data_IF_296663088316
#
_entry.id   IF_296663088316
#
_cell.length_a   1.000
_cell.length_b   1.000
_cell.length_c   1.000
_cell.angle_alpha   90.00
_cell.angle_beta   90.00
_cell.angle_gamma   90.00
#
_symmetry.space_group_name_H-M   'P 1'
#
loop_
_entity.id
_entity.type
_entity.pdbx_description
1 polymer ?
#
# COMPACT_ATOMS: atom_id res chain seq x y z
N UNK A 1 24.81 9.99 6.20
CA UNK A 1 25.19 10.76 5.27
C UNK A 1 24.83 9.68 4.01
N UNK A 2 24.49 10.41 3.21
CA UNK A 2 24.47 9.59 1.23
C UNK A 2 25.74 9.67 0.80
N UNK A 3 26.25 8.53 0.18
CA UNK A 3 26.93 8.36 -0.47
C UNK A 3 27.37 9.26 -1.58
N UNK A 4 28.42 9.88 -1.50
CA UNK A 4 28.66 11.25 -2.61
C UNK A 4 28.58 10.71 -3.99
N UNK A 5 28.90 9.34 -4.41
CA UNK A 5 28.31 8.75 -5.64
C UNK A 5 26.89 8.45 -6.24
N UNK A 6 26.05 8.51 -5.31
CA UNK A 6 24.21 8.20 -5.61
C UNK A 6 23.82 9.50 -6.58
N UNK A 7 23.67 9.03 -7.22
CA UNK A 7 22.67 10.06 -8.10
C UNK A 7 21.72 10.94 -7.54
N UNK A 8 21.63 12.06 -7.23
CA UNK A 8 20.95 12.79 -6.38
C UNK A 8 19.42 13.25 -7.45
N UNK A 9 19.67 12.49 -8.62
CA UNK A 9 18.50 12.62 -9.70
C UNK A 9 17.73 11.55 -9.60
N UNK A 10 17.89 10.43 -9.22
CA UNK A 10 17.26 9.32 -8.86
C UNK A 10 15.66 9.51 -8.31
N UNK A 11 14.79 9.60 -8.88
CA UNK A 11 13.54 9.89 -8.19
C UNK A 11 12.93 8.18 -8.05
N UNK A 12 13.22 7.56 -9.21
CA UNK A 12 12.58 6.17 -9.01
C UNK A 12 13.75 4.81 -8.89
N UNK A 13 13.76 3.85 -8.11
CA UNK A 13 14.32 3.01 -7.97
C UNK A 13 13.03 1.41 -8.57
N UNK A 14 13.69 0.47 -8.75
CA UNK A 14 12.58 -0.03 -9.50
C UNK A 14 13.51 -1.62 -9.56
N UNK A 15 13.01 -2.50 -8.18
CA UNK A 15 13.70 -4.00 -7.86
C UNK A 15 12.61 -4.70 -8.60
N UNK A 16 12.91 -5.81 -9.65
CA UNK A 16 11.95 -6.05 -10.19
C UNK A 16 12.25 -7.50 -10.74
N UNK A 17 11.87 -8.72 -9.77
CA UNK A 17 11.84 -9.75 -9.90
C UNK A 17 13.92 -10.25 -10.17
N UNK A 18 14.10 -9.85 -9.13
CA UNK A 18 15.41 -10.01 -8.79
C UNK A 18 15.56 -11.23 -7.58
N UNK A 19 16.93 -12.15 -7.42
CA UNK A 19 17.08 -13.05 -6.59
C UNK A 19 17.07 -12.08 -5.40
N UNK A 20 16.89 -11.05 -5.08
CA UNK A 20 17.34 -10.14 -3.72
C UNK A 20 16.40 -10.84 -2.64
N UNK A 21 16.58 -11.17 -1.91
CA UNK A 21 15.70 -11.75 -0.31
C UNK A 21 15.15 -11.17 0.28
N UNK A 22 15.99 -9.84 0.60
CA UNK A 22 15.97 -8.45 1.78
C UNK A 22 16.57 -7.37 1.12
N UNK A 23 15.47 -6.12 1.31
CA UNK A 23 16.50 -5.24 1.46
C UNK A 23 17.42 -4.49 2.54
N UNK A 24 18.51 -4.29 2.38
CA UNK A 24 19.36 -4.13 3.92
C UNK A 24 19.07 -2.73 4.11
N UNK A 25 19.01 -2.45 5.44
CA UNK A 25 19.08 -1.27 6.47
C UNK A 25 19.58 -0.33 5.97
N UNK A 26 20.83 -0.50 5.24
CA UNK A 26 21.44 0.74 4.00
C UNK A 26 20.95 1.47 3.83
N UNK A 27 20.06 0.81 2.70
CA UNK A 27 19.42 1.29 1.86
C UNK A 27 18.29 2.54 2.28
N UNK A 28 17.95 2.67 3.60
CA UNK A 28 17.31 3.98 4.23
C UNK A 28 18.15 5.05 4.31
N UNK A 29 18.76 4.84 4.61
CA UNK A 29 20.20 6.09 4.31
C UNK A 29 20.51 6.71 3.38
N UNK A 30 20.69 6.02 2.03
CA UNK A 30 21.47 6.24 0.81
C UNK A 30 20.35 6.27 -0.07
N UNK A 31 18.88 6.25 0.04
CA UNK A 31 17.77 6.55 -0.88
C UNK A 31 16.73 8.09 -0.95
N UNK A 32 17.47 8.16 -2.16
CA UNK A 32 16.71 9.89 -2.44
C UNK A 32 15.24 9.85 -1.95
N UNK A 33 14.97 10.49 -0.82
CA UNK A 33 13.84 11.08 -0.41
C UNK A 33 12.93 11.96 -1.23
N UNK A 34 11.44 11.16 -0.88
CA UNK A 34 10.43 11.81 -1.92
C UNK A 34 10.30 10.82 -3.47
N UNK A 35 11.23 9.91 -3.53
CA UNK A 35 10.96 9.33 -4.88
C UNK A 35 9.81 8.27 -4.66
N UNK A 36 10.04 7.32 -5.50
CA UNK A 36 9.38 6.00 -6.25
C UNK A 36 9.89 4.79 -6.22
N UNK A 37 9.65 4.10 -4.91
CA UNK A 37 10.02 2.36 -5.11
C UNK A 37 9.20 1.20 -5.51
N UNK A 38 9.43 0.93 -6.40
CA UNK A 38 9.50 -0.22 -6.88
C UNK A 38 10.10 -1.83 -6.40
N UNK A 39 9.14 -2.81 -5.64
CA UNK A 39 9.14 -3.62 -4.60
C UNK A 39 8.40 -4.92 -5.36
N UNK A 40 8.81 -4.78 -6.82
CA UNK A 40 7.12 -5.70 -6.63
C UNK A 40 7.90 -7.11 -7.53
N UNK A 41 7.08 -8.03 -7.69
CA UNK A 41 7.61 -9.61 -7.95
C UNK A 41 9.05 -10.17 -7.37
N UNK A 42 9.00 -9.51 -5.96
CA UNK A 42 10.29 -10.29 -5.32
C UNK A 42 10.48 -11.85 -4.78
N UNK A 43 8.94 -12.01 -4.96
CA UNK A 43 8.66 -13.09 -3.79
C UNK A 43 8.63 -12.85 -2.41
N UNK A 44 8.68 -12.03 -1.57
CA UNK A 44 8.29 -11.64 -0.27
C UNK A 44 7.15 -11.86 0.01
N UNK A 45 7.48 -12.95 1.21
CA UNK A 45 6.22 -13.58 1.84
C UNK A 45 6.40 -12.81 3.55
N UNK A 46 6.92 -11.72 3.25
CA UNK A 46 7.34 -10.82 4.45
C UNK A 46 6.95 -9.51 3.93
N UNK A 47 6.33 -8.38 4.73
CA UNK A 47 7.06 -6.67 4.39
C UNK A 47 8.13 -6.47 5.11
N UNK A 48 9.00 -5.87 4.45
CA UNK A 48 10.28 -5.53 4.48
C UNK A 48 10.33 -3.88 5.36
N UNK A 49 10.58 -4.40 6.85
CA UNK A 49 10.39 -3.29 7.21
C UNK A 49 11.21 -2.10 7.26
N UNK A 50 12.31 -2.12 6.76
CA UNK A 50 12.98 -1.20 6.18
C UNK A 50 12.30 -0.10 5.38
N UNK A 51 11.41 -0.32 4.74
CA UNK A 51 10.26 0.99 4.45
C UNK A 51 10.03 1.94 5.24
N UNK A 52 10.01 1.71 6.86
CA UNK A 52 9.37 2.20 7.48
C UNK A 52 10.49 3.66 7.89
N UNK A 53 11.65 3.59 7.39
CA UNK A 53 12.81 3.98 7.58
C UNK A 53 12.77 4.97 6.57
N UNK A 54 12.55 5.05 5.41
CA UNK A 54 12.47 5.68 3.77
C UNK A 54 11.19 6.59 3.78
N UNK A 55 11.26 7.34 2.79
CA UNK A 55 10.25 8.17 2.66
C UNK A 55 9.78 8.43 0.87
N UNK A 56 8.98 7.83 0.07
CA UNK A 56 8.15 8.15 -0.87
C UNK A 56 6.99 8.33 -0.98
N UNK A 57 6.98 8.98 -2.45
CA UNK A 57 5.33 9.39 -2.59
C UNK A 57 4.71 8.66 -3.23
N UNK A 58 5.52 7.22 -4.13
CA UNK A 58 4.80 5.89 -4.94
C UNK A 58 5.80 4.44 -4.10
N UNK A 59 4.49 3.59 -3.65
CA UNK A 59 5.15 2.52 -3.28
C UNK A 59 4.32 1.53 -3.90
N UNK A 60 4.85 0.61 -4.89
CA UNK A 60 4.65 -0.45 -5.23
C UNK A 60 5.24 -1.72 -4.74
N UNK A 61 4.35 -3.12 -4.09
CA UNK A 61 4.93 -3.69 -3.85
C UNK A 61 3.93 -5.34 -4.35
N UNK A 62 3.70 -4.56 -5.78
CA UNK A 62 2.73 -5.68 -6.60
C UNK A 62 3.75 -7.27 -6.92
N UNK A 63 2.59 -7.75 -6.56
CA UNK A 63 3.13 -9.16 -7.09
C UNK A 63 4.06 -10.26 -6.43
N UNK A 64 4.17 -9.84 -4.88
CA UNK A 64 5.16 -10.58 -3.72
C UNK A 64 4.22 -11.52 -3.29
N UNK A 65 4.19 -12.19 -2.23
CA UNK A 65 3.41 -13.34 -1.12
C UNK A 65 2.85 -12.56 0.15
N UNK A 66 2.80 -11.14 0.09
CA UNK A 66 2.53 -10.89 1.28
C UNK A 66 0.70 -10.59 1.56
N UNK A 67 0.48 -11.88 2.85
CA UNK A 67 -0.16 -11.64 3.31
C UNK A 67 -0.95 -11.04 4.12
N UNK A 68 -0.31 -10.09 5.00
CA UNK A 68 -0.48 -9.38 5.83
C UNK A 68 0.21 -8.09 5.17
N UNK A 69 -0.37 -6.42 5.60
CA UNK A 69 0.19 -5.44 5.64
C UNK A 69 0.54 -4.34 6.76
N UNK A 70 1.51 -3.97 7.28
CA UNK A 70 1.66 -3.35 8.65
C UNK A 70 1.01 -2.04 8.54
N UNK A 71 0.14 -1.96 9.66
CA UNK A 71 -0.96 -0.63 10.08
C UNK A 71 0.15 0.71 9.87
N UNK A 72 0.96 0.34 10.28
CA UNK A 72 1.97 2.00 10.18
C UNK A 72 2.58 2.38 9.02
N UNK A 73 2.19 1.37 7.80
CA UNK A 73 1.98 1.96 6.40
C UNK A 73 1.62 3.24 5.87
N UNK A 74 0.30 3.04 6.12
CA UNK A 74 -1.43 3.68 6.05
C UNK A 74 -0.70 5.26 6.67
N UNK A 75 -0.20 5.38 7.65
CA UNK A 75 0.91 6.34 8.39
C UNK A 75 1.82 7.06 7.70
N UNK A 76 2.22 6.42 6.63
CA UNK A 76 3.55 6.84 5.93
C UNK A 76 3.29 8.73 5.57
N UNK A 77 4.16 9.45 6.11
CA UNK A 77 3.38 11.10 5.93
C UNK A 77 3.76 11.20 4.57
N UNK A 78 3.99 10.82 3.48
CA UNK A 78 4.45 11.64 2.18
C UNK A 78 3.58 9.78 0.92
N UNK A 79 3.26 9.31 1.36
CA UNK A 79 2.61 8.17 0.84
C UNK A 79 1.46 8.67 -0.27
N UNK A 80 1.82 9.26 -1.47
CA UNK A 80 -0.09 9.27 -2.05
C UNK A 80 -0.24 7.90 -3.21
N UNK A 81 0.23 7.39 -3.13
CA UNK A 81 0.55 5.99 -4.08
C UNK A 81 0.35 4.38 -3.60
N UNK A 82 -0.18 3.67 -3.32
CA UNK A 82 0.34 2.13 -2.77
C UNK A 82 -0.11 1.24 -4.03
N UNK A 83 0.21 0.33 -4.22
CA UNK A 83 -0.05 -0.62 -5.20
C UNK A 83 0.49 -2.12 -4.45
N UNK A 84 -0.31 -2.80 -3.89
CA UNK A 84 -0.41 -4.04 -3.43
C UNK A 84 -0.76 -5.19 -4.10
N UNK A 85 -1.12 -5.20 -5.69
CA UNK A 85 -2.10 -5.73 -6.49
C UNK A 85 -1.13 -7.01 -6.77
N UNK A 86 -1.93 -8.63 -6.83
CA UNK A 86 -1.53 -9.65 -6.93
C UNK A 86 -0.89 -10.15 -5.92
N UNK A 87 -1.00 -9.92 -4.51
CA UNK A 87 -0.76 -10.54 -3.13
C UNK A 87 -1.87 -11.00 -3.09
N UNK A 88 -1.55 -12.00 -1.61
CA UNK A 88 -2.23 -13.12 -1.17
C UNK A 88 -3.14 -12.49 -0.36
N UNK A 89 -3.17 -11.11 -0.32
CA UNK A 89 -4.16 -10.20 0.47
C UNK A 89 -5.60 -10.66 1.22
N UNK A 90 -6.08 -11.23 1.88
CA UNK A 90 -7.59 -11.82 2.35
C UNK A 90 -8.51 -10.30 2.47
N UNK A 91 -7.64 -9.68 3.55
CA UNK A 91 -7.87 -8.34 4.13
C UNK A 91 -6.98 -6.88 4.20
N UNK A 92 -7.09 -5.67 4.76
CA UNK A 92 -6.54 -4.84 4.93
C UNK A 92 -6.27 -4.45 6.18
N UNK A 93 -5.42 -4.05 7.19
CA UNK A 93 -5.12 -3.77 8.72
C UNK A 93 -6.31 -3.19 8.77
N UNK A 94 -7.19 -3.36 10.20
CA UNK A 94 -7.58 -2.47 11.18
C UNK A 94 -7.04 -1.56 11.80
N UNK A 95 -7.44 -0.31 11.94
CA UNK A 95 -6.61 0.57 12.66
C UNK A 95 -7.27 0.91 14.11
N UNK A 96 -6.00 0.57 15.15
CA UNK A 96 -6.91 0.78 16.22
C UNK A 96 -7.15 2.43 16.54
N UNK A 97 -8.18 2.65 17.75
CA UNK A 97 -8.57 3.66 17.96
C UNK A 97 -7.80 4.99 18.46
N UNK A 98 -6.80 4.11 19.30
CA UNK A 98 -5.69 4.92 19.97
C UNK A 98 -5.13 5.66 18.86
N UNK A 99 -4.38 4.83 17.99
CA UNK A 99 -3.87 5.41 16.59
C UNK A 99 -4.39 6.35 15.86
N UNK A 100 -5.57 6.03 15.85
CA UNK A 100 -6.57 7.29 14.99
C UNK A 100 -6.92 8.58 16.34
N UNK A 101 -7.26 8.82 17.68
CA UNK A 101 -6.75 9.50 17.89
C UNK A 101 -5.72 10.15 18.15
N UNK A 102 -4.64 9.66 18.19
CA UNK A 102 -3.10 10.11 18.10
C UNK A 102 -2.97 10.83 16.89
N UNK A 103 -2.27 10.04 15.81
CA UNK A 103 -2.04 10.70 14.86
C UNK A 103 -3.70 10.55 13.56
N UNK A 104 -4.59 10.76 14.18
CA UNK A 104 -5.76 10.91 13.01
C UNK A 104 -6.02 9.60 12.06
N UNK A 105 -6.99 10.14 11.17
CA UNK A 105 -7.55 8.90 10.67
C UNK A 105 -6.34 8.45 9.48
N UNK A 106 -6.29 6.84 9.06
CA UNK A 106 -5.22 6.32 8.06
C UNK A 106 -5.26 6.91 6.75
N UNK A 107 -4.32 7.54 5.86
CA UNK A 107 -4.11 7.44 4.58
C UNK A 107 -4.36 9.03 4.48
N UNK A 108 -3.67 9.63 5.29
CA UNK A 108 -4.03 11.14 5.15
C UNK A 108 -3.31 11.80 4.35
N UNK A 109 -2.23 11.53 3.70
CA UNK A 109 -1.67 11.79 2.19
C UNK A 109 -1.50 10.89 0.91
N UNK A 110 -2.42 9.45 1.32
CA UNK A 110 -2.87 8.54 0.13
C UNK A 110 -4.05 9.50 -0.80
N UNK A 111 -3.67 9.34 -2.08
CA UNK A 111 -4.70 9.59 -2.73
C UNK A 111 -5.36 8.56 -3.68
N UNK A 112 -4.21 7.26 -3.79
CA UNK A 112 -4.35 5.49 -4.63
C UNK A 112 -4.26 4.39 -3.74
N UNK A 113 -4.90 3.55 -3.23
CA UNK A 113 -3.97 2.37 -3.12
C UNK A 113 -5.00 0.88 -4.11
N UNK A 114 -3.84 0.57 -4.88
CA UNK A 114 -4.16 -0.19 -6.17
C UNK A 114 -4.28 -1.81 -4.70
N UNK A 115 -5.62 -2.89 -5.31
CA UNK A 115 -5.33 -4.07 -4.55
C UNK A 115 -5.94 -4.85 -5.22
N UNK A 116 -6.17 -4.90 -6.83
CA UNK A 116 -6.61 -5.88 -7.26
C UNK A 116 -5.79 -6.87 -7.78
N UNK A 117 -6.26 -7.97 -8.23
CA UNK A 117 -6.63 -9.27 -8.05
C UNK A 117 -5.88 -9.92 -6.65
N UNK A 118 -6.24 -9.30 -5.51
CA UNK A 118 -5.94 -9.83 -4.24
C UNK A 118 -7.15 -10.97 -3.45
N UNK A 119 -7.39 -11.05 -2.63
CA UNK A 119 -8.35 -11.91 -1.63
C UNK A 119 -9.27 -10.99 -1.45
N UNK A 120 -9.07 -9.81 -1.57
CA UNK A 120 -10.10 -8.79 -0.56
C UNK A 120 -11.56 -9.07 -0.61
N UNK A 121 -12.06 -9.10 0.46
CA UNK A 121 -13.60 -9.59 0.95
C UNK A 121 -14.48 -8.36 1.33
N UNK A 122 -13.53 -7.54 2.31
CA UNK A 122 -14.48 -6.84 2.92
C UNK A 122 -13.65 -5.27 2.97
N UNK A 123 -13.78 -4.28 2.78
CA UNK A 123 -12.97 -2.93 3.02
C UNK A 123 -12.99 -2.60 4.67
N UNK A 124 -12.06 -2.39 5.06
CA UNK A 124 -11.56 -1.81 6.70
C UNK A 124 -12.32 -1.22 7.05
N UNK A 125 -12.58 -0.85 8.20
CA UNK A 125 -13.71 0.36 8.97
C UNK A 125 -13.18 1.59 8.56
N UNK A 126 -12.05 2.02 8.27
CA UNK A 126 -11.22 3.47 7.91
C UNK A 126 -11.79 3.79 6.50
N UNK A 127 -11.80 2.54 5.80
CA UNK A 127 -12.13 3.44 4.45
C UNK A 127 -13.08 4.45 3.97
N UNK A 128 -13.24 5.75 3.85
CA UNK A 128 -13.97 5.87 3.23
C UNK A 128 -13.83 7.36 4.54
N UNK A 129 -13.02 7.52 5.46
CA UNK A 129 -12.77 8.27 6.12
C UNK A 129 -12.13 9.56 5.75
N UNK A 130 -11.51 9.46 4.27
CA UNK A 130 -10.54 10.23 3.26
C UNK A 130 -11.05 9.66 2.11
N UNK A 131 -10.81 10.66 1.00
CA UNK A 131 -11.44 10.29 -0.70
C UNK A 131 -9.81 9.11 -1.13
N UNK A 132 -9.83 8.14 -0.84
CA UNK A 132 -8.67 7.61 -1.09
C UNK A 132 -9.81 6.57 -2.25
N UNK A 133 -8.73 6.85 -3.50
CA UNK A 133 -9.31 5.87 -4.87
C UNK A 133 -9.01 4.62 -4.15
N UNK A 134 -9.58 2.95 -4.06
CA UNK A 134 -9.47 1.94 -4.53
C UNK A 134 -9.50 1.69 -5.84
N UNK A 135 -9.10 1.25 -5.94
CA UNK A 135 -8.40 -0.03 -7.78
C UNK A 135 -8.35 -1.59 -7.04
N UNK A 136 -9.74 -2.11 -6.85
CA UNK A 136 -9.70 -3.41 -6.47
C UNK A 136 -10.61 -4.30 -7.58
N UNK A 137 -9.76 -4.52 -8.91
CA UNK A 137 -10.15 -5.16 -9.74
C UNK A 137 -10.09 -6.70 -9.19
N UNK A 138 -10.81 -7.43 -9.98
CA UNK A 138 -10.75 -9.05 -9.65
C UNK A 138 -10.84 -9.57 -8.33
N UNK A 139 -10.84 -8.82 -6.86
CA UNK A 139 -11.25 -9.42 -5.74
C UNK A 139 -12.67 -9.91 -5.40
N UNK A 140 -13.04 -10.53 -4.22
CA UNK A 140 -13.79 -11.34 -4.02
C UNK A 140 -15.11 -10.11 -3.54
N UNK A 141 -14.63 -8.65 -2.96
CA UNK A 141 -14.96 -7.58 -2.36
C UNK A 141 -15.93 -6.95 -3.61
N UNK A 142 -15.08 -6.94 -5.09
CA UNK A 142 -15.56 -6.05 -6.21
C UNK A 142 -17.24 -7.32 -6.83
N UNK A 143 -16.64 -8.52 -6.63
CA UNK A 143 -17.77 -9.53 -6.82
C UNK A 143 -18.84 -9.65 -6.52
N UNK A 144 -18.62 -9.54 -4.98
CA UNK A 144 -20.02 -8.75 -4.13
C UNK A 144 -20.58 -7.69 -3.81
N UNK A 145 -20.14 -6.52 -4.74
CA UNK A 145 -20.29 -5.31 -4.84
C UNK A 145 -20.84 -5.07 -6.23
N UNK A 146 -20.76 -5.55 -6.94
CA UNK A 146 -20.80 -5.84 -8.59
C UNK A 146 -22.47 -6.73 -8.25
N UNK A 147 -22.92 -7.65 -7.79
CA UNK A 147 -24.04 -8.72 -7.12
C UNK A 147 -24.74 -7.67 -6.61
N UNK A 148 -24.52 -6.62 -5.70
CA UNK A 148 -25.48 -5.63 -4.82
C UNK A 148 -25.68 -6.74 -3.61
N UNK A 149 -24.55 -7.38 -3.31
CA UNK A 149 -24.46 -8.46 -1.80
C UNK A 149 -25.03 -7.09 -0.56
N UNK A 150 -25.94 -7.43 0.33
CA UNK A 150 -26.33 -6.39 1.43
C UNK A 150 -25.46 -6.41 2.21
N UNK A 151 -24.24 -7.76 2.41
CA UNK A 151 -22.90 -7.41 3.31
C UNK A 151 -21.99 -6.61 3.33
N UNK A 152 -21.72 -6.10 1.56
CA UNK A 152 -21.31 -5.07 1.06
C UNK A 152 -22.18 -3.16 1.23
N UNK A 153 -20.82 -2.79 2.02
CA UNK A 153 -21.29 -0.90 2.67
C UNK A 153 -21.58 -0.49 0.84
N UNK A 154 -23.00 -0.06 0.48
CA UNK A 154 -23.38 0.59 -0.72
C UNK A 154 -23.58 1.88 -0.79
N UNK A 155 -22.75 2.81 0.51
CA UNK A 155 -22.34 3.97 0.68
C UNK A 155 -22.18 4.68 -0.83
N UNK A 156 -23.03 6.18 -1.42
CA UNK A 156 -22.81 6.73 -2.33
C UNK A 156 -21.35 6.61 -2.79
N UNK A 157 -20.64 7.27 -1.83
CA UNK A 157 -18.66 7.36 -1.64
C UNK A 157 -18.63 6.40 -2.01
N UNK A 158 -18.82 5.23 -1.29
CA UNK A 158 -17.49 4.37 -1.85
C UNK A 158 -17.79 3.27 -3.51
N UNK A 159 -19.14 4.00 -3.86
CA UNK A 159 -19.42 3.69 -5.45
C UNK A 159 -18.22 4.92 -6.00
N UNK A 160 -18.38 6.22 -5.45
CA UNK A 160 -17.23 6.51 -5.92
C UNK A 160 -15.97 6.49 -5.94
N UNK A 161 -15.27 6.06 -4.98
CA UNK A 161 -14.38 5.71 -4.46
C UNK A 161 -13.37 4.37 -5.11
N UNK A 162 -14.15 3.57 -5.31
CA UNK A 162 -13.87 2.13 -5.46
C UNK A 162 -14.01 1.98 -7.12
N UNK A 163 -13.37 1.50 -7.41
CA UNK A 163 -12.99 1.01 -8.93
C UNK A 163 -12.89 -0.75 -8.88
N UNK A 164 -14.34 -0.64 -9.10
CA UNK A 164 -14.14 -2.49 -9.43
C UNK A 164 -14.96 -2.42 -11.07
#
# INVERSE_FOLDING_TARGET
>A
MMDPDFPRSVHLVNLYADNLVDLPLSVATLWPQGGMLMYARMGASRFPDVIFYMVFYYLSLAGNQLSEIPVKLFYAPYLAMLDLAGNPLTSLPEVPQSMINEYGPPGATMQSLDVSCTGLQQLPSWFGTRPIRLVALNTPFCVKLKAGDPTIPTSELIKQLVVC
#
